data_IF_806629842209
#
_entry.id   IF_806629842209
#
_cell.length_a   1.000
_cell.length_b   1.000
_cell.length_c   1.000
_cell.angle_alpha   90.00
_cell.angle_beta   90.00
_cell.angle_gamma   90.00
#
_symmetry.space_group_name_H-M   'P 1'
#
loop_
_entity.id
_entity.type
_entity.pdbx_description
1 polymer ?
#
# COMPACT_ATOMS: atom_id res chain seq x y z
N UNK A 1 -6.92 18.06 2.84
CA UNK A 1 -7.40 18.38 1.73
C UNK A 1 -6.17 19.81 1.65
N UNK A 2 -6.19 20.41 2.24
CA UNK A 2 -5.46 22.01 1.56
C UNK A 2 -3.97 21.06 0.38
N UNK A 3 -3.50 20.13 0.84
CA UNK A 3 -1.95 19.66 0.51
C UNK A 3 -2.02 18.98 -1.15
N UNK A 4 -2.81 18.05 -1.03
CA UNK A 4 -3.42 17.43 -2.12
C UNK A 4 -3.84 18.42 -3.23
N UNK A 5 -5.21 19.01 -2.47
CA UNK A 5 -5.52 20.27 -3.51
C UNK A 5 -4.78 21.08 -4.19
N UNK A 6 -3.58 21.84 -3.68
CA UNK A 6 -2.83 22.35 -4.30
C UNK A 6 -1.11 21.79 -5.22
N UNK A 7 -1.14 20.14 -5.16
CA UNK A 7 -0.59 19.57 -6.15
C UNK A 7 -1.36 19.50 -7.67
N UNK A 8 -2.46 18.91 -7.33
CA UNK A 8 -3.42 18.89 -8.77
C UNK A 8 -3.66 20.32 -8.86
N UNK A 9 -3.89 21.44 -8.53
CA UNK A 9 -3.70 23.06 -9.20
C UNK A 9 -2.60 23.08 -9.77
N UNK A 10 -1.40 22.59 -9.64
CA UNK A 10 -0.26 22.95 -9.93
C UNK A 10 0.58 22.21 -10.69
N UNK A 11 0.38 20.99 -10.57
CA UNK A 11 1.17 19.85 -11.65
C UNK A 11 0.53 19.36 -12.31
N UNK A 12 -1.36 19.64 -12.38
CA UNK A 12 -1.81 19.16 -13.72
C UNK A 12 -2.56 20.26 -14.67
N UNK A 13 -2.62 19.77 -15.94
CA UNK A 13 -3.66 20.56 -16.71
C UNK A 13 -4.91 20.93 -16.36
N UNK A 14 -5.44 22.30 -16.60
CA UNK A 14 -6.83 22.57 -16.34
C UNK A 14 -7.77 21.66 -17.20
N UNK A 15 -7.35 20.65 -17.96
CA UNK A 15 -8.43 19.30 -18.58
C UNK A 15 -8.10 18.39 -17.77
N UNK A 16 -6.72 18.54 -17.20
CA UNK A 16 -6.82 17.15 -16.20
C UNK A 16 -7.61 17.46 -15.12
N UNK A 17 -7.98 18.59 -14.49
CA UNK A 17 -8.28 19.11 -12.94
C UNK A 17 -9.58 18.79 -13.27
N UNK A 18 -10.55 18.99 -14.51
CA UNK A 18 -11.81 18.84 -14.61
C UNK A 18 -12.23 17.53 -14.39
N UNK A 19 -11.29 16.52 -15.19
CA UNK A 19 -11.96 14.80 -14.84
C UNK A 19 -10.99 14.44 -13.17
N UNK A 20 -10.74 15.36 -12.03
CA UNK A 20 -10.82 14.56 -10.76
C UNK A 20 -11.66 15.33 -9.86
N UNK A 21 -12.45 14.48 -9.23
CA UNK A 21 -13.55 14.68 -8.09
C UNK A 21 -12.92 14.04 -6.82
N UNK A 22 -12.92 14.93 -5.72
CA UNK A 22 -12.57 14.55 -4.35
C UNK A 22 -13.54 14.12 -3.65
N UNK A 23 -13.40 13.52 -3.05
CA UNK A 23 -14.73 12.67 -2.01
C UNK A 23 -14.29 12.44 -0.84
N UNK A 24 -14.50 12.33 0.22
CA UNK A 24 -13.87 12.56 1.98
C UNK A 24 -14.58 11.35 2.54
N UNK A 25 -13.74 10.27 2.53
CA UNK A 25 -13.66 9.63 3.81
C UNK A 25 -12.92 9.39 5.23
N UNK A 26 -13.63 9.93 6.14
CA UNK A 26 -13.45 10.22 7.40
C UNK A 26 -12.25 8.67 7.67
N UNK A 27 -13.21 7.31 8.12
CA UNK A 27 -12.54 6.07 8.44
C UNK A 27 -12.96 5.22 7.31
N UNK A 28 -11.88 4.73 6.92
CA UNK A 28 -11.75 3.62 5.70
C UNK A 28 -11.98 2.56 6.38
N UNK A 29 -12.03 2.43 7.55
CA UNK A 29 -12.68 0.49 8.36
C UNK A 29 -14.02 0.76 8.06
N UNK A 30 -15.08 1.94 8.42
CA UNK A 30 -15.99 2.13 8.88
C UNK A 30 -16.57 2.60 7.27
N UNK A 31 -16.58 3.71 6.57
CA UNK A 31 -17.27 4.86 5.88
C UNK A 31 -17.75 3.93 4.54
N UNK A 32 -18.75 4.43 4.55
CA UNK A 32 -19.09 4.33 3.06
C UNK A 32 -18.54 4.87 2.26
N UNK A 33 -18.49 4.05 1.44
CA UNK A 33 -17.75 4.69 0.06
C UNK A 33 -18.55 4.64 -1.08
N UNK A 34 -19.65 4.89 -0.72
CA UNK A 34 -21.20 4.82 -2.21
C UNK A 34 -20.52 6.09 -3.47
N UNK A 35 -20.22 7.38 -2.54
CA UNK A 35 -20.06 8.08 -3.63
C UNK A 35 -18.94 7.77 -4.32
N UNK A 36 -17.60 7.66 -3.56
CA UNK A 36 -16.59 7.10 -4.27
C UNK A 36 -16.54 6.09 -5.72
N UNK A 37 -17.68 5.34 -5.36
CA UNK A 37 -17.89 4.32 -6.29
C UNK A 37 -19.03 4.64 -7.57
N UNK A 38 -19.22 5.57 -7.17
CA UNK A 38 -20.31 6.38 -8.66
C UNK A 38 -19.38 6.37 -10.38
N UNK A 39 -19.90 5.93 -11.09
CA UNK A 39 -19.47 5.76 -12.31
C UNK A 39 -18.15 5.16 -12.40
N UNK A 40 -17.62 4.25 -11.32
CA UNK A 40 -15.77 3.82 -11.14
C UNK A 40 -16.00 3.03 -11.76
N UNK A 41 -14.92 2.36 -12.64
CA UNK A 41 -14.39 1.10 -13.60
C UNK A 41 -13.80 0.44 -13.02
N UNK A 42 -13.11 0.82 -12.06
CA UNK A 42 -12.17 0.34 -11.34
C UNK A 42 -11.34 0.62 -9.76
N UNK A 43 -10.84 0.82 -8.79
CA UNK A 43 -10.17 1.00 -6.90
C UNK A 43 -8.59 0.99 -7.44
N UNK A 44 -7.94 1.44 -7.16
CA UNK A 44 -6.69 1.41 -7.02
C UNK A 44 -6.62 1.75 -5.36
N UNK A 45 -6.47 0.82 -4.19
CA UNK A 45 -6.43 1.24 -2.51
C UNK A 45 -4.90 1.25 -2.42
N UNK A 46 -4.33 2.48 -1.92
CA UNK A 46 -3.07 3.06 -1.25
C UNK A 46 -3.26 3.38 0.16
N UNK A 47 -4.61 3.73 0.78
CA UNK A 47 -4.48 3.84 2.00
C UNK A 47 -3.93 2.50 3.14
N UNK A 48 -3.20 2.90 3.77
CA UNK A 48 -2.72 1.56 4.90
C UNK A 48 -2.15 2.82 5.87
N UNK A 49 -1.86 2.44 7.34
CA UNK A 49 -1.33 2.89 7.84
C UNK A 49 0.16 2.86 7.68
N UNK A 50 1.32 4.08 7.87
CA UNK A 50 2.41 3.53 7.81
C UNK A 50 3.25 4.69 8.62
N UNK A 51 2.93 4.62 9.71
CA UNK A 51 3.67 5.53 10.88
C UNK A 51 5.05 4.53 12.33
N UNK A 52 5.85 5.17 12.55
CA UNK A 52 7.08 4.48 12.64
C UNK A 52 6.63 4.37 14.19
N UNK A 53 5.91 4.93 14.75
CA UNK A 53 5.24 5.09 16.59
C UNK A 53 4.08 4.35 16.45
N UNK A 54 4.26 2.97 17.37
CA UNK A 54 3.24 2.41 17.50
C UNK A 54 2.66 2.52 19.32
N UNK A 55 1.23 3.01 19.55
CA UNK A 55 1.05 2.36 20.88
C UNK A 55 -0.23 1.66 21.19
N UNK A 56 -0.96 1.15 19.99
CA UNK A 56 -1.69 0.06 20.37
C UNK A 56 -1.38 -0.82 19.10
N UNK A 57 -0.25 -1.80 18.80
CA UNK A 57 -0.20 -2.63 17.58
C UNK A 57 -1.72 -3.04 16.84
N UNK A 58 -2.69 -3.60 17.51
CA UNK A 58 -3.83 -4.14 17.41
C UNK A 58 -4.48 -2.88 16.65
N UNK A 59 -4.98 -1.66 17.29
CA UNK A 59 -5.91 -0.89 16.49
C UNK A 59 -5.28 0.14 15.76
N UNK A 60 -3.91 0.55 15.88
CA UNK A 60 -2.95 1.19 15.29
C UNK A 60 -2.80 0.61 14.18
N UNK A 61 -2.73 -0.36 13.76
CA UNK A 61 -1.83 -1.08 12.28
C UNK A 61 -3.06 -2.67 12.07
N UNK A 62 -2.83 -3.31 12.75
CA UNK A 62 -3.58 -4.97 12.09
C UNK A 62 -4.91 -4.37 12.27
N UNK A 63 -5.76 -3.79 12.80
CA UNK A 63 -7.00 -3.87 12.61
C UNK A 63 -7.62 -2.79 11.52
N UNK A 64 -6.65 -1.54 11.74
CA UNK A 64 -6.81 -0.39 10.46
C UNK A 64 -6.37 -1.08 8.97
N UNK A 65 -5.33 -2.01 8.85
CA UNK A 65 -4.74 -2.49 8.22
C UNK A 65 -5.81 -3.35 7.38
N UNK A 66 -6.25 -4.55 7.83
CA UNK A 66 -7.14 -5.75 7.78
C UNK A 66 -8.48 -4.95 7.36
N UNK A 67 -9.17 -4.17 8.49
CA UNK A 67 -10.59 -3.61 8.22
C UNK A 67 -10.97 -2.89 6.98
N UNK A 68 -9.82 -1.96 6.59
CA UNK A 68 -9.37 -1.04 5.70
C UNK A 68 -9.91 -1.56 4.62
N UNK A 69 -8.84 -2.89 4.11
CA UNK A 69 -8.70 -3.36 3.14
C UNK A 69 -10.05 -3.85 3.15
N UNK A 70 -10.77 -4.78 3.71
CA UNK A 70 -11.89 -5.58 3.86
C UNK A 70 -13.01 -4.74 3.20
N UNK A 71 -12.93 -3.69 3.79
CA UNK A 71 -14.21 -2.72 3.86
C UNK A 71 -14.10 -2.17 2.45
N UNK A 72 -13.58 -1.43 2.11
CA UNK A 72 -13.01 -1.25 0.07
C UNK A 72 -13.79 -2.73 -0.54
N UNK A 73 -13.49 -3.76 -0.37
CA UNK A 73 -13.38 -4.78 -1.09
C UNK A 73 -15.32 -5.02 -1.06
N UNK A 74 -15.70 -5.51 0.14
CA UNK A 74 -16.60 -5.46 0.52
C UNK A 74 -18.02 -4.36 -0.43
N UNK A 75 -17.52 -3.13 -0.39
CA UNK A 75 -17.84 -2.06 -0.76
C UNK A 75 -18.43 -2.11 -2.24
N UNK A 76 -16.69 -2.21 -2.49
CA UNK A 76 -17.09 -2.56 -4.11
C UNK A 76 -17.96 -3.71 -4.78
N UNK A 77 -18.23 -4.73 -4.12
CA UNK A 77 -18.85 -6.00 -4.31
C UNK A 77 -20.18 -6.06 -4.07
N UNK A 78 -20.36 -5.32 -2.80
CA UNK A 78 -21.95 -4.60 -2.89
C UNK A 78 -22.66 -3.44 -3.76
N UNK A 79 -21.83 -3.04 -4.05
CA UNK A 79 -21.97 -1.73 -5.48
C UNK A 79 -22.38 -2.62 -6.41
N UNK A 80 -21.36 -3.36 -6.93
CA UNK A 80 -21.44 -4.23 -7.90
C UNK A 80 -22.54 -5.46 -8.45
N UNK A 81 -23.13 -5.68 -6.98
CA UNK A 81 -24.39 -6.18 -6.76
C UNK A 81 -25.30 -5.54 -7.00
N UNK A 82 -25.46 -4.20 -6.71
CA UNK A 82 -27.02 -3.23 -6.41
C UNK A 82 -26.90 -1.85 -7.57
N UNK A 83 -25.45 -2.31 -8.28
CA UNK A 83 -25.56 -1.28 -9.85
C UNK A 83 -25.88 -1.76 -11.00
N UNK A 84 -25.94 -1.33 -12.18
CA UNK A 84 -26.00 -1.82 -13.47
C UNK A 84 -24.14 -1.83 -13.82
N UNK A 85 -23.11 -0.55 -13.15
CA UNK A 85 -21.68 -0.49 -13.69
C UNK A 85 -21.63 -0.95 -12.83
N UNK A 86 -20.73 -2.05 -13.01
CA UNK A 86 -19.96 -2.84 -12.17
C UNK A 86 -18.51 -2.55 -12.17
N UNK A 87 -17.89 -2.49 -10.56
CA UNK A 87 -16.32 -2.44 -10.62
C UNK A 87 -15.66 -3.61 -11.15
N UNK A 88 -15.08 -3.50 -12.28
CA UNK A 88 -13.99 -4.20 -13.11
C UNK A 88 -12.43 -5.09 -12.34
N UNK A 89 -11.89 -4.24 -11.56
CA UNK A 89 -10.59 -4.21 -11.41
C UNK A 89 -10.78 -3.75 -9.86
N UNK A 90 -9.87 -4.13 -8.70
CA UNK A 90 -8.97 -3.77 -7.30
C UNK A 90 -8.01 -4.06 -7.59
N UNK A 91 -6.88 -2.94 -7.54
CA UNK A 91 -6.17 -2.86 -7.52
C UNK A 91 -4.92 -2.13 -5.52
N UNK A 92 -4.82 -3.70 -5.39
CA UNK A 92 -4.20 -3.56 -3.41
C UNK A 92 -3.02 -2.97 -3.72
N UNK A 93 -2.12 -1.89 -3.19
CA UNK A 93 -0.89 -1.75 -2.95
C UNK A 93 -0.45 -2.43 -1.33
N UNK A 94 0.02 -3.84 -1.54
CA UNK A 94 1.06 -4.75 -0.60
C UNK A 94 2.19 -4.02 -0.51
N UNK A 95 2.82 -4.84 0.04
CA UNK A 95 4.25 -4.68 -0.29
C UNK A 95 5.10 -6.11 0.55
N UNK A 96 6.68 -6.08 -0.41
CA UNK A 96 7.59 -6.72 -0.08
C UNK A 96 7.27 -7.48 1.21
N UNK A 97 6.74 -6.73 2.38
CA UNK A 97 6.53 -6.91 3.46
C UNK A 97 6.12 -8.27 3.93
N UNK A 98 5.40 -8.15 3.17
CA UNK A 98 3.74 -9.31 3.19
C UNK A 98 4.68 -10.53 2.18
N UNK A 99 5.46 -10.87 1.76
CA UNK A 99 6.43 -11.72 1.00
C UNK A 99 7.26 -12.07 1.72
N UNK A 100 8.29 -10.96 1.95
CA UNK A 100 9.32 -11.33 2.67
C UNK A 100 9.73 -12.57 3.75
N UNK A 101 10.29 -13.28 4.23
CA UNK A 101 10.52 -14.14 5.59
C UNK A 101 12.34 -13.71 5.49
N UNK A 102 12.21 -12.26 7.26
CA UNK A 102 13.15 -11.95 6.76
C UNK A 102 13.66 -13.02 8.30
N UNK A 103 12.98 -13.77 9.18
CA UNK A 103 13.90 -15.17 10.26
C UNK A 103 15.33 -15.91 8.80
N UNK A 104 14.94 -15.76 7.81
CA UNK A 104 15.88 -16.42 7.22
C UNK A 104 17.12 -15.76 6.68
N UNK A 105 17.14 -14.58 7.50
CA UNK A 105 18.40 -13.36 7.20
C UNK A 105 18.70 -13.17 5.65
N UNK A 106 19.68 -12.24 4.87
CA UNK A 106 20.16 -12.41 3.96
C UNK A 106 20.08 -13.99 3.24
N UNK A 107 19.28 -14.13 1.76
CA UNK A 107 19.42 -15.31 1.27
C UNK A 107 20.17 -14.70 -0.23
N UNK A 108 21.54 -14.85 -0.27
CA UNK A 108 22.05 -14.79 -1.36
C UNK A 108 21.42 -15.40 -2.82
N UNK A 109 20.82 -16.48 -2.72
CA UNK A 109 20.59 -17.28 -3.51
C UNK A 109 18.97 -17.65 -4.03
N UNK A 110 18.19 -16.70 -3.22
CA UNK A 110 16.75 -17.18 -3.12
C UNK A 110 16.07 -16.29 -4.31
N UNK A 111 15.02 -16.31 -5.29
CA UNK A 111 14.59 -15.74 -5.99
C UNK A 111 12.83 -15.90 -5.21
N UNK A 112 12.68 -14.55 -4.46
CA UNK A 112 10.95 -14.69 -4.15
C UNK A 112 10.42 -14.56 -5.24
N UNK A 113 9.18 -15.08 -4.90
CA UNK A 113 7.76 -15.37 -5.85
C UNK A 113 6.67 -15.02 -5.39
N UNK A 114 5.48 -15.32 -6.14
CA UNK A 114 4.07 -14.27 -5.73
C UNK A 114 3.55 -15.96 -5.10
N UNK A 115 4.40 -16.85 -4.72
CA UNK A 115 4.10 -17.87 -3.82
C UNK A 115 4.28 -17.89 -2.36
N UNK A 116 5.61 -16.76 -2.07
CA UNK A 116 6.20 -16.25 -0.87
C UNK A 116 5.60 -15.75 -0.40
N UNK A 117 5.11 -16.10 1.28
CA UNK A 117 4.51 -15.35 2.03
C UNK A 117 5.75 -15.07 3.40
N UNK A 118 5.39 -13.76 3.69
CA UNK A 118 6.00 -13.43 5.12
C UNK A 118 4.93 -14.71 6.21
N UNK A 119 6.25 -15.44 7.14
CA UNK A 119 5.56 -15.97 8.18
C UNK A 119 4.67 -15.78 9.27
N UNK A 120 5.11 -14.07 9.21
CA UNK A 120 3.75 -13.22 10.47
C UNK A 120 2.51 -13.89 10.38
N UNK A 121 2.05 -13.94 11.86
CA UNK A 121 0.57 -14.08 11.67
C UNK A 121 0.21 -12.64 12.66
N UNK A 122 -1.48 -12.61 12.79
CA UNK A 122 -2.01 -11.97 13.56
C UNK A 122 -1.55 -11.48 15.17
N UNK A 123 -1.32 -12.74 15.56
CA UNK A 123 -0.47 -12.91 16.86
C UNK A 123 0.67 -12.47 17.12
N UNK A 124 1.60 -12.44 16.08
CA UNK A 124 3.04 -12.04 15.89
C UNK A 124 2.85 -10.23 15.88
N UNK A 125 2.02 -9.69 15.24
CA UNK A 125 1.40 -8.32 15.00
C UNK A 125 0.97 -7.61 16.37
N UNK A 126 0.59 -8.55 16.93
CA UNK A 126 -0.46 -8.02 18.47
C UNK A 126 0.72 -8.43 19.96
N UNK A 127 1.59 -9.40 19.58
CA UNK A 127 3.20 -9.16 20.53
C UNK A 127 3.75 -8.12 20.01
N UNK A 128 4.19 -7.30 18.99
CA UNK A 128 5.10 -7.08 18.30
C UNK A 128 5.27 -5.58 19.00
N UNK A 129 4.92 -4.92 20.70
CA UNK A 129 4.89 -3.80 21.10
C UNK A 129 6.52 -2.67 20.89
N UNK A 130 7.59 -3.71 20.69
CA UNK A 130 8.84 -2.83 20.72
C UNK A 130 9.67 -3.29 19.50
N UNK A 131 8.97 -4.72 18.51
CA UNK A 131 9.51 -4.48 17.10
C UNK A 131 8.52 -4.13 16.46
N UNK A 132 9.63 -2.58 15.73
CA UNK A 132 8.51 -1.89 14.81
C UNK A 132 8.80 -2.85 13.38
N UNK A 133 9.53 -3.55 13.02
CA UNK A 133 9.53 -4.68 11.60
C UNK A 133 8.33 -5.60 11.74
N UNK A 134 8.23 -6.09 12.77
CA UNK A 134 7.29 -7.23 13.14
C UNK A 134 5.77 -6.48 13.11
N UNK A 135 5.72 -4.96 13.72
CA UNK A 135 4.47 -4.71 13.77
C UNK A 135 4.11 -3.53 12.59
N UNK A 136 5.05 -3.70 11.41
CA UNK A 136 4.47 -3.14 9.85
C UNK A 136 4.49 -4.58 9.26
N UNK A 137 5.20 -5.59 9.26
CA UNK A 137 5.21 -6.20 8.67
C UNK A 137 3.98 -7.18 8.51
N UNK A 138 3.75 -7.66 9.87
CA UNK A 138 2.61 -8.34 10.26
C UNK A 138 0.94 -7.91 9.93
N UNK A 139 0.26 -6.66 10.02
CA UNK A 139 -0.26 -6.18 9.28
C UNK A 139 -0.17 -6.00 7.88
N UNK A 140 0.59 -5.77 7.08
CA UNK A 140 0.73 -6.23 5.42
C UNK A 140 0.35 -7.48 5.15
N UNK A 141 0.69 -8.58 6.00
CA UNK A 141 0.51 -9.75 5.68
C UNK A 141 -0.34 -10.19 5.72
N UNK A 142 -1.19 -9.68 6.94
CA UNK A 142 -2.46 -10.41 7.12
C UNK A 142 -3.87 -9.31 6.57
N UNK A 143 -3.71 -7.87 6.36
CA UNK A 143 -4.28 -7.52 5.16
C UNK A 143 -4.62 -7.94 3.64
N UNK A 144 -3.58 -8.17 3.44
CA UNK A 144 -3.23 -9.41 1.70
C UNK A 144 -4.21 -10.48 2.08
N UNK A 145 -3.74 -11.31 3.28
CA UNK A 145 -4.08 -12.52 3.08
C UNK A 145 -5.91 -12.63 3.23
N UNK A 146 -6.47 -11.63 4.25
CA UNK A 146 -7.52 -10.92 4.08
C UNK A 146 -8.49 -10.91 2.78
N UNK A 147 -7.93 -10.00 1.80
CA UNK A 147 -7.90 -9.97 0.44
C UNK A 147 -8.21 -10.97 -0.23
N UNK A 148 -7.45 -11.88 -0.08
CA UNK A 148 -7.56 -13.06 -1.19
C UNK A 148 -8.75 -14.10 -0.22
N UNK A 149 -8.69 -14.18 0.68
CA UNK A 149 -9.84 -14.88 1.86
C UNK A 149 -10.87 -14.63 1.53
N UNK A 150 -11.42 -13.26 0.76
CA UNK A 150 -12.17 -12.61 0.44
C UNK A 150 -12.56 -12.51 -0.96
N UNK A 151 -11.18 -12.95 -2.21
CA UNK A 151 -11.90 -13.72 -3.28
C UNK A 151 -12.34 -14.98 -3.02
N UNK A 152 -12.01 -16.06 -2.21
CA UNK A 152 -11.84 -16.95 -2.27
C UNK A 152 -13.81 -17.04 -2.02
N UNK A 153 -14.28 -16.75 -0.80
CA UNK A 153 -15.42 -16.48 0.45
C UNK A 153 -16.36 -16.01 -0.76
N UNK A 154 -16.31 -14.62 -1.43
CA UNK A 154 -17.58 -13.85 -1.42
C UNK A 154 -17.42 -14.34 -3.06
N UNK A 155 -16.39 -14.65 -3.96
CA UNK A 155 -16.37 -14.53 -5.53
C UNK A 155 -17.17 -13.56 -6.31
N UNK A 156 -16.53 -12.03 -6.16
CA UNK A 156 -17.23 -10.98 -6.56
C UNK A 156 -17.12 -10.92 -8.08
N UNK A 157 -17.41 -10.54 -9.09
CA UNK A 157 -17.46 -9.94 -10.02
C UNK A 157 -16.01 -9.35 -10.71
N UNK A 158 -15.59 -8.71 -9.80
CA UNK A 158 -14.36 -7.70 -9.90
C UNK A 158 -12.97 -8.71 -9.78
N UNK A 159 -12.38 -8.29 -10.76
CA UNK A 159 -10.46 -9.25 -10.50
C UNK A 159 -9.86 -8.36 -9.59
N UNK A 160 -8.97 -9.21 -8.79
CA UNK A 160 -8.30 -8.28 -7.67
C UNK A 160 -6.87 -8.71 -8.02
N UNK A 161 -5.88 -7.65 -7.97
CA UNK A 161 -4.52 -7.70 -8.11
C UNK A 161 -3.87 -7.10 -6.69
N UNK A 162 -2.67 -7.72 -6.34
CA UNK A 162 -1.90 -6.94 -5.36
C UNK A 162 -0.57 -6.91 -5.89
N UNK A 163 0.18 -5.45 -5.50
CA UNK A 163 1.57 -4.71 -5.79
C UNK A 163 2.39 -4.40 -4.56
N UNK A 164 3.19 -5.87 -4.40
CA UNK A 164 4.10 -6.15 -3.55
C UNK A 164 5.24 -5.32 -3.75
N UNK A 165 4.96 -3.87 -3.41
CA UNK A 165 6.66 -3.25 -3.50
C UNK A 165 7.53 -3.28 -2.36
N UNK A 166 8.70 -2.80 -3.26
CA UNK A 166 9.80 -2.90 -2.26
C UNK A 166 9.99 -1.48 -1.86
N UNK A 167 11.24 -0.97 -1.00
CA UNK A 167 11.28 0.48 -0.33
C UNK A 167 11.06 1.31 -1.74
N UNK A 168 10.13 1.93 -1.62
CA UNK A 168 9.76 3.31 -2.49
C UNK A 168 10.75 4.47 -2.49
N UNK A 169 11.54 4.30 -3.03
CA UNK A 169 11.98 5.80 -3.48
C UNK A 169 11.97 6.56 -4.85
N UNK A 170 12.05 7.85 -4.34
CA UNK A 170 11.77 9.36 -5.28
C UNK A 170 11.69 10.58 -5.14
N UNK A 171 11.96 11.71 -5.62
CA UNK A 171 11.76 13.04 -4.94
C UNK A 171 9.99 13.03 -5.40
N UNK A 172 9.56 13.97 -4.50
CA UNK A 172 8.26 13.94 -4.02
C UNK A 172 7.83 14.87 -5.18
N UNK A 173 6.55 14.85 -5.95
CA UNK A 173 5.86 15.54 -6.72
C UNK A 173 5.57 17.08 -6.49
N UNK A 174 5.47 17.54 -5.13
CA UNK A 174 5.40 18.54 -4.21
C UNK A 174 7.19 19.19 -4.62
N UNK A 175 8.08 18.81 -5.07
CA UNK A 175 9.33 19.33 -4.29
C UNK A 175 9.64 18.66 -2.71
N UNK A 176 11.00 19.10 -2.24
CA UNK A 176 10.88 18.82 -1.19
C UNK A 176 11.05 20.57 -0.68
N UNK A 177 9.89 20.43 0.91
CA UNK A 177 10.35 21.75 1.45
C UNK A 177 10.85 21.79 2.62
N UNK A 178 11.45 20.97 2.88
CA UNK A 178 12.48 20.54 4.33
C UNK A 178 12.91 19.34 4.24
N UNK A 179 13.81 18.93 4.52
CA UNK A 179 14.02 17.48 4.94
C UNK A 179 13.33 16.81 6.40
N UNK A 180 12.93 17.58 6.99
CA UNK A 180 11.75 17.64 8.05
C UNK A 180 10.26 16.63 7.11
N UNK A 181 10.15 16.95 6.20
CA UNK A 181 8.66 16.92 5.48
C UNK A 181 9.26 15.57 4.41
N UNK A 182 10.24 14.67 4.71
CA UNK A 182 10.80 13.49 3.58
C UNK A 182 9.53 12.45 4.84
N UNK A 183 9.00 11.37 3.40
CA UNK A 183 8.26 10.50 3.80
C UNK A 183 8.84 9.35 4.27
N UNK A 184 8.05 8.35 5.48
CA UNK A 184 9.10 7.20 5.66
C UNK A 184 10.39 6.43 5.13
N UNK A 185 9.73 6.02 4.01
CA UNK A 185 11.02 5.35 2.93
C UNK A 185 12.27 6.34 2.95
N UNK A 186 11.80 7.76 2.35
CA UNK A 186 13.14 8.68 1.90
C UNK A 186 13.39 9.15 3.31
N UNK A 187 13.07 9.00 4.65
CA UNK A 187 14.11 9.14 5.89
C UNK A 187 14.93 8.56 6.16
N UNK A 188 15.34 7.60 5.30
CA UNK A 188 16.95 6.61 5.43
C UNK A 188 17.58 7.62 4.34
N UNK A 189 17.32 8.30 3.74
CA UNK A 189 17.93 9.31 2.59
C UNK A 189 18.62 10.40 3.76
N UNK A 190 17.43 11.00 4.38
CA UNK A 190 18.37 11.99 5.04
C UNK A 190 19.01 11.36 6.13
N UNK A 191 18.93 10.17 6.78
CA UNK A 191 19.65 9.65 7.60
C UNK A 191 20.81 9.67 6.66
N UNK A 192 20.98 9.05 5.86
CA UNK A 192 22.65 8.69 4.83
C UNK A 192 23.46 10.12 4.92
N UNK A 193 22.38 11.30 4.01
CA UNK A 193 23.09 12.65 3.93
C UNK A 193 23.56 13.27 5.04
N UNK A 194 23.13 13.41 6.08
CA UNK A 194 22.93 14.03 7.63
C UNK A 194 23.59 13.47 8.79
N UNK A 195 24.09 12.26 8.18
CA UNK A 195 25.67 11.39 9.13
C UNK A 195 26.34 12.04 9.19
N UNK A 196 27.01 12.00 10.25
CA UNK A 196 28.44 12.56 10.44
C UNK A 196 29.36 11.44 10.11
N UNK A 197 30.40 11.61 9.83
CA UNK A 197 32.21 10.52 9.59
C UNK A 197 32.01 9.60 10.81
N UNK A 198 31.51 9.74 11.74
CA UNK A 198 31.57 8.81 12.71
C UNK A 198 30.56 8.17 12.96
N UNK A 199 29.24 8.46 12.35
CA UNK A 199 28.17 7.70 12.81
C UNK A 199 28.06 6.26 12.79
N UNK A 200 27.49 5.25 13.74
CA UNK A 200 27.53 4.33 12.97
C UNK A 200 26.62 3.92 12.49
N UNK A 201 26.67 2.36 10.93
CA UNK A 201 26.13 2.55 9.48
C UNK A 201 25.12 1.67 10.43
N UNK A 202 23.57 2.12 10.19
CA UNK A 202 22.58 1.45 10.66
C UNK A 202 22.91 -0.28 10.30
N UNK A 203 22.34 -1.12 11.50
CA UNK A 203 22.41 -2.56 10.63
C UNK A 203 21.03 -3.11 9.57
N UNK A 204 20.42 -1.65 9.75
CA UNK A 204 19.26 -1.91 8.26
C UNK A 204 19.71 -1.83 7.19
N UNK A 205 19.85 -3.26 6.82
CA UNK A 205 19.48 -4.14 5.96
C UNK A 205 19.32 -3.61 4.30
N UNK A 206 19.05 -2.20 3.93
CA UNK A 206 18.64 -1.86 2.16
C UNK A 206 18.89 -2.51 1.23
N UNK A 207 17.99 -3.06 0.79
CA UNK A 207 18.09 -4.34 -0.25
C UNK A 207 17.65 -4.11 -1.21
N UNK A 208 16.03 -3.87 -1.28
CA UNK A 208 15.42 -3.19 -2.66
C UNK A 208 14.82 -2.12 -2.65
N UNK A 209 15.50 -1.56 -3.58
CA UNK A 209 14.73 -0.23 -4.00
C UNK A 209 13.71 -0.24 -5.32
N UNK A 210 12.78 0.29 -5.30
CA UNK A 210 12.29 0.55 -6.76
C UNK A 210 11.37 2.35 -6.48
N UNK A 211 11.63 2.62 -7.86
CA UNK A 211 10.97 4.35 -8.27
C UNK A 211 9.50 4.51 -8.06
N UNK A 212 9.18 5.50 -7.39
CA UNK A 212 7.66 5.52 -7.51
C UNK A 212 7.00 6.24 -8.63
N UNK A 213 7.26 6.18 -9.19
CA UNK A 213 6.85 5.88 -11.06
C UNK A 213 6.71 4.73 -11.47
N UNK A 214 7.84 3.84 -11.03
CA UNK A 214 7.47 2.62 -12.11
C UNK A 214 6.24 1.79 -11.02
N UNK A 215 6.30 2.27 -9.50
CA UNK A 215 5.33 2.05 -8.55
C UNK A 215 3.55 2.37 -9.25
N UNK A 216 3.56 3.65 -9.50
CA UNK A 216 2.62 4.26 -10.20
C UNK A 216 2.29 3.43 -11.33
N UNK A 217 3.12 3.69 -12.55
CA UNK A 217 2.88 2.61 -13.56
C UNK A 217 2.27 1.20 -13.46
N UNK A 218 2.91 1.07 -12.55
CA UNK A 218 2.17 -0.69 -12.48
C UNK A 218 1.04 -0.76 -12.03
N UNK A 219 0.58 0.61 -10.97
CA UNK A 219 -0.98 0.80 -10.53
C UNK A 219 -2.06 0.82 -11.55
N UNK A 220 -1.56 1.60 -12.78
CA UNK A 220 -2.33 2.39 -13.72
C UNK A 220 -2.28 1.11 -14.49
N UNK A 221 -1.38 0.49 -15.31
CA UNK A 221 -1.72 -0.91 -15.84
C UNK A 221 -2.12 -2.28 -15.55
N UNK A 222 -1.66 -2.62 -14.37
CA UNK A 222 -2.76 -3.31 -13.20
C UNK A 222 -4.32 -3.48 -13.18
N UNK A 223 -4.49 -1.75 -13.28
CA UNK A 223 -6.20 -1.19 -13.71
C UNK A 223 -6.73 -1.35 -14.94
N UNK A 224 -5.53 -1.04 -15.66
CA UNK A 224 -6.10 -1.20 -17.31
C UNK A 224 -5.73 -1.98 -18.06
N UNK A 225 -5.15 -2.82 -18.05
CA UNK A 225 -4.70 -4.48 -18.59
C UNK A 225 -4.75 -5.21 -17.47
N UNK A 226 -5.20 -6.93 -18.47
CA UNK A 226 -5.33 -7.96 -17.75
C UNK A 226 -4.26 -9.18 -17.89
N UNK A 227 -3.35 -7.95 -18.51
CA UNK A 227 -1.47 -8.92 -18.73
C UNK A 227 -1.37 -8.92 -16.88
N UNK A 228 -1.02 -7.71 -16.30
CA UNK A 228 -0.70 -8.07 -14.73
C UNK A 228 -0.96 -8.84 -13.63
N UNK A 229 -1.98 -9.19 -13.85
CA UNK A 229 -3.04 -9.66 -13.45
C UNK A 229 -2.37 -11.35 -12.84
N UNK A 230 -1.50 -11.57 -13.97
CA UNK A 230 -0.91 -12.71 -13.87
C UNK A 230 0.41 -12.66 -14.05
N UNK A 231 0.81 -11.42 -13.80
CA UNK A 231 2.58 -11.27 -14.08
C UNK A 231 3.26 -11.88 -12.82
N UNK A 232 3.24 -13.12 -12.46
CA UNK A 232 4.39 -13.37 -11.51
C UNK A 232 5.65 -13.41 -11.41
N UNK A 233 5.91 -11.65 -11.58
CA UNK A 233 7.75 -11.03 -10.64
C UNK A 233 7.30 -9.92 -9.37
N UNK A 234 7.99 -10.48 -8.93
CA UNK A 234 8.09 -9.40 -7.71
C UNK A 234 9.21 -8.02 -8.36
N UNK A 235 7.95 -7.06 -8.45
CA UNK A 235 9.41 -5.47 -9.09
C UNK A 235 9.56 -5.00 -7.84
#
# INVERSE_FOLDING_TARGET
>A
MAGLFNIFSTKVTTDQQCRILFVHINDITTDSFYEALHDADGIIHIASPVHLTVTDPEKDFLLSAINGTINVLHAAHKYSQNYPKKIKRIVITSSFAAVNDASKGLRSVYSYTEKDWCPLTYADGLAAKNDHLTAYRAPKTCAERAAWEFLDKEKPSSTIATICAAMVSSPRITGLQSLDDMNSSNSFLRLLITSSKDAQMSDRKLHFQVDVRDVAYTHAEALENDVLILASGII
#
